data_IF_172200280726
#
_entry.id   IF_172200280726
#
_cell.length_a   1.000
_cell.length_b   1.000
_cell.length_c   1.000
_cell.angle_alpha   90.00
_cell.angle_beta   90.00
_cell.angle_gamma   90.00
#
_symmetry.space_group_name_H-M   'P 1'
#
loop_
_entity.id
_entity.type
_entity.pdbx_description
1 polymer ?
#
# COMPACT_ATOMS: atom_id res chain seq x y z
N UNK A 1 -17.85 11.47 -15.24
CA UNK A 1 -16.72 10.70 -14.44
C UNK A 1 -17.30 10.27 -13.13
N UNK A 2 -17.50 8.68 -13.26
CA UNK A 2 -18.08 8.36 -12.08
C UNK A 2 -17.51 8.18 -11.18
N UNK A 3 -17.96 8.72 -9.90
CA UNK A 3 -17.30 8.29 -8.70
C UNK A 3 -17.09 6.76 -8.39
N UNK A 4 -15.96 6.01 -8.65
CA UNK A 4 -16.16 4.87 -8.47
C UNK A 4 -16.16 4.66 -6.66
N UNK A 5 -17.39 3.86 -6.11
CA UNK A 5 -17.57 3.82 -4.95
C UNK A 5 -16.65 2.70 -4.27
N UNK A 6 -16.42 3.31 -3.14
CA UNK A 6 -15.01 2.64 -2.60
C UNK A 6 -15.94 1.28 -1.87
N UNK A 7 -16.54 0.25 -2.55
CA UNK A 7 -16.42 -0.81 -2.20
C UNK A 7 -15.74 -1.49 -0.70
N UNK A 8 -16.47 -1.84 0.46
CA UNK A 8 -16.35 -2.41 1.22
C UNK A 8 -15.72 -3.69 1.44
N UNK A 9 -14.22 -3.66 1.14
CA UNK A 9 -13.51 -5.38 0.74
C UNK A 9 -14.74 -6.53 2.10
N UNK A 10 -14.95 -5.81 2.99
CA UNK A 10 -15.41 -7.11 3.95
C UNK A 10 -16.73 -7.08 3.12
N UNK A 11 -17.55 -6.66 2.58
CA UNK A 11 -18.15 -7.18 1.46
C UNK A 11 -18.50 -8.37 0.27
N UNK A 12 -17.06 -8.15 -0.11
CA UNK A 12 -16.28 -8.81 -1.03
C UNK A 12 -17.11 -10.37 -0.72
N UNK A 13 -17.47 -11.21 -2.18
CA UNK A 13 -17.34 -12.70 -2.19
C UNK A 13 -16.23 -13.68 -1.79
N UNK A 14 -16.50 -14.82 -1.62
CA UNK A 14 -14.80 -15.38 -1.59
C UNK A 14 -14.26 -15.20 -3.02
N UNK A 15 -14.77 -15.56 -4.48
CA UNK A 15 -14.40 -15.12 -5.66
C UNK A 15 -14.21 -13.65 -5.83
N UNK A 16 -14.51 -12.79 -5.39
CA UNK A 16 -13.87 -11.61 -5.51
C UNK A 16 -12.28 -11.20 -4.24
N UNK A 17 -12.66 -11.71 -3.63
CA UNK A 17 -11.19 -11.87 -2.21
C UNK A 17 -10.08 -13.12 -3.39
N UNK A 18 -10.47 -13.84 -3.91
CA UNK A 18 -9.39 -14.27 -4.55
C UNK A 18 -8.80 -13.88 -5.75
N UNK A 19 -9.88 -13.32 -6.22
CA UNK A 19 -9.19 -12.41 -7.53
C UNK A 19 -8.49 -10.97 -7.00
N UNK A 20 -8.50 -10.43 -5.72
CA UNK A 20 -8.01 -9.27 -5.27
C UNK A 20 -6.87 -10.00 -4.60
N UNK A 21 -6.33 -11.06 -4.44
CA UNK A 21 -5.21 -11.94 -3.65
C UNK A 21 -4.41 -12.71 -5.04
N UNK A 22 -5.46 -12.80 -6.19
CA UNK A 22 -4.60 -12.91 -7.15
C UNK A 22 -3.68 -11.78 -7.69
N UNK A 23 -4.21 -10.83 -7.95
CA UNK A 23 -3.92 -9.17 -8.63
C UNK A 23 -2.95 -9.32 -7.70
N UNK A 24 -2.74 -8.88 -6.15
CA UNK A 24 -1.55 -8.62 -5.33
C UNK A 24 -0.60 -9.08 -5.40
N UNK A 25 -1.36 -10.70 -5.39
CA UNK A 25 0.01 -11.76 -5.65
C UNK A 25 1.19 -11.61 -7.02
N UNK A 26 0.52 -10.90 -8.50
CA UNK A 26 1.20 -11.00 -9.37
C UNK A 26 1.73 -9.80 -9.41
N UNK A 27 1.14 -8.36 -8.84
CA UNK A 27 1.64 -7.29 -8.35
C UNK A 27 2.92 -7.25 -7.94
N UNK A 28 3.10 -7.99 -6.41
CA UNK A 28 4.00 -8.32 -5.28
C UNK A 28 5.20 -9.38 -6.17
N UNK A 29 4.73 -10.28 -7.00
CA UNK A 29 5.99 -10.72 -7.69
C UNK A 29 6.58 -10.16 -8.67
N UNK A 30 6.13 -9.38 -9.59
CA UNK A 30 6.18 -8.53 -10.91
C UNK A 30 7.21 -7.16 -10.29
N UNK A 31 6.97 -6.97 -8.98
CA UNK A 31 7.75 -5.57 -8.93
C UNK A 31 8.80 -6.08 -7.92
N UNK A 32 9.25 -7.71 -7.90
CA UNK A 32 10.59 -8.10 -7.03
C UNK A 32 11.96 -7.26 -8.29
N UNK A 33 11.52 -7.42 -9.26
CA UNK A 33 12.54 -6.32 -10.78
C UNK A 33 13.05 -5.33 -9.80
N UNK A 34 12.51 -4.79 -9.14
CA UNK A 34 13.27 -3.44 -8.33
C UNK A 34 14.48 -3.93 -7.39
N UNK A 35 13.97 -5.23 -6.60
CA UNK A 35 14.72 -5.76 -5.45
C UNK A 35 16.33 -6.01 -6.12
N UNK A 36 16.79 -6.45 -7.34
CA UNK A 36 17.94 -6.19 -8.40
C UNK A 36 18.62 -4.95 -8.49
N UNK A 37 17.82 -3.94 -8.20
CA UNK A 37 18.95 -2.75 -7.65
C UNK A 37 19.35 -2.09 -6.37
N UNK A 38 20.56 -1.41 -6.89
CA UNK A 38 20.76 -0.84 -5.54
C UNK A 38 19.94 -0.17 -4.88
N UNK A 39 19.85 -0.14 -3.28
CA UNK A 39 18.85 0.74 -2.30
C UNK A 39 17.40 1.03 -3.25
N UNK A 40 16.81 0.05 -3.12
CA UNK A 40 15.35 -0.83 -3.90
C UNK A 40 14.57 -0.02 -2.35
N UNK A 41 13.61 0.03 -2.74
CA UNK A 41 12.39 -0.02 -1.72
C UNK A 41 11.00 -0.36 -2.41
N UNK A 42 10.03 -0.98 -1.69
CA UNK A 42 8.33 -1.64 -1.83
C UNK A 42 7.84 -1.22 -0.54
N UNK A 43 6.97 -0.03 -0.90
CA UNK A 43 5.55 0.11 -0.09
C UNK A 43 4.33 -0.05 -0.28
N UNK A 44 4.03 -1.65 -0.42
CA UNK A 44 2.73 -2.26 -0.96
C UNK A 44 1.54 -2.36 0.23
N UNK A 45 0.81 -1.25 -0.02
CA UNK A 45 -0.39 -1.30 1.22
C UNK A 45 -1.71 -2.32 0.35
N UNK A 46 -2.67 -2.51 1.52
CA UNK A 46 -3.77 -3.39 1.13
C UNK A 46 -5.06 -2.61 0.86
N UNK A 47 -4.45 -1.41 0.98
CA UNK A 47 -6.20 -0.40 0.91
C UNK A 47 -6.19 -0.05 -0.76
N UNK A 48 -7.76 -0.64 -1.15
CA UNK A 48 -8.53 -0.29 -2.13
C UNK A 48 -9.08 1.72 -2.17
N UNK A 49 -7.47 2.45 -2.72
CA UNK A 49 -7.35 3.62 -2.76
C UNK A 49 -6.28 4.05 -4.43
N UNK A 50 -6.47 5.10 -4.83
CA UNK A 50 -5.20 5.85 -5.96
C UNK A 50 -4.87 7.21 -5.29
N UNK A 51 -4.18 7.44 -6.37
CA UNK A 51 -3.27 8.85 -6.17
C UNK A 51 -3.01 9.30 -5.08
N UNK A 52 -1.85 7.89 -3.74
CA UNK A 52 -1.62 8.18 -2.92
C UNK A 52 -0.35 9.38 -2.61
N UNK A 53 0.55 9.25 -3.76
CA UNK A 53 1.75 9.84 -3.70
C UNK A 53 1.58 11.61 -3.63
N UNK A 54 0.79 11.89 -4.10
CA UNK A 54 0.31 13.39 -4.36
C UNK A 54 -0.14 14.50 -3.00
N UNK A 55 -0.77 13.66 -2.30
CA UNK A 55 -1.46 14.05 -1.17
C UNK A 55 -0.54 14.08 0.33
N UNK A 56 0.35 15.03 0.70
CA UNK A 56 1.34 14.96 1.99
C UNK A 56 1.12 14.82 3.06
N UNK A 57 -0.61 14.86 3.06
CA UNK A 57 -1.63 14.04 4.37
C UNK A 57 -1.27 12.57 4.33
N UNK A 58 -1.33 11.96 3.35
CA UNK A 58 -1.45 10.88 3.49
C UNK A 58 0.08 9.98 4.01
N UNK A 59 1.10 10.68 3.69
CA UNK A 59 2.72 10.59 3.92
C UNK A 59 3.10 10.72 5.15
N UNK A 60 2.48 11.52 5.90
CA UNK A 60 3.15 11.71 7.43
C UNK A 60 1.93 12.57 8.58
N UNK A 61 0.84 11.90 8.91
CA UNK A 61 0.20 12.75 9.64
C UNK A 61 -0.29 11.29 10.94
N UNK A 62 -1.29 11.87 11.37
CA UNK A 62 -2.47 10.86 12.49
C UNK A 62 -3.29 10.12 11.52
N UNK A 63 -3.81 10.62 10.73
CA UNK A 63 -4.72 9.89 9.49
C UNK A 63 -3.85 9.29 8.52
N UNK A 64 -2.23 9.45 8.35
CA UNK A 64 -1.60 8.81 7.65
C UNK A 64 -1.91 6.83 8.04
N UNK A 65 -1.87 6.42 6.33
CA UNK A 65 -1.88 4.88 6.18
C UNK A 65 -0.61 4.45 6.67
N UNK A 66 -0.18 3.53 7.51
CA UNK A 66 0.62 2.68 8.64
C UNK A 66 0.34 1.12 8.34
N UNK A 67 1.32 0.65 7.46
CA UNK A 67 2.48 -0.74 7.66
C UNK A 67 2.97 -0.71 9.06
N UNK A 68 2.33 -1.87 9.85
CA UNK A 68 3.06 -1.91 11.25
C UNK A 68 2.66 -0.74 11.56
N UNK A 69 3.61 -0.15 12.32
CA UNK A 69 3.72 1.50 12.97
C UNK A 69 4.44 2.44 11.94
N UNK A 70 5.20 1.84 11.21
CA UNK A 70 5.87 3.08 10.05
C UNK A 70 4.48 4.04 9.14
N UNK A 71 4.86 5.00 8.62
CA UNK A 71 4.15 5.69 7.69
C UNK A 71 4.69 5.80 6.27
N UNK A 72 4.28 5.96 5.25
CA UNK A 72 4.91 6.28 4.11
C UNK A 72 6.48 6.95 4.19
N UNK A 73 6.29 8.30 4.77
CA UNK A 73 7.41 9.49 4.81
C UNK A 73 8.61 8.56 6.13
N UNK A 74 7.76 7.74 6.78
CA UNK A 74 8.80 7.20 7.78
C UNK A 74 9.71 6.15 6.53
N UNK A 75 9.19 5.20 5.63
CA UNK A 75 9.71 4.14 4.90
C UNK A 75 10.59 4.89 3.81
N UNK A 76 10.22 5.89 3.32
CA UNK A 76 11.17 6.53 2.57
C UNK A 76 12.03 7.02 2.99
N UNK A 77 11.89 7.60 4.29
CA UNK A 77 13.21 8.13 5.25
C UNK A 77 13.77 6.97 5.11
N UNK A 78 13.72 5.93 5.62
CA UNK A 78 14.49 4.49 5.91
C UNK A 78 15.44 4.19 4.34
N UNK A 79 14.43 4.20 3.70
CA UNK A 79 15.31 3.79 1.69
C UNK A 79 15.94 4.78 1.68
N UNK A 80 15.95 6.22 2.00
CA UNK A 80 17.18 7.11 1.74
C UNK A 80 18.39 7.45 2.19
N UNK A 81 17.99 6.94 3.87
CA UNK A 81 19.35 6.74 4.77
C UNK A 81 19.83 5.56 4.26
N UNK A 82 19.29 4.30 3.85
CA UNK A 82 19.87 3.22 4.20
C UNK A 82 20.69 2.81 2.66
N UNK A 83 20.85 3.75 1.48
CA UNK A 83 21.98 3.60 0.69
C UNK A 83 22.32 2.39 0.20
N UNK A 84 22.55 1.23 0.39
CA UNK A 84 22.73 -0.23 -0.27
C UNK A 84 21.99 -0.90 0.94
N UNK A 85 20.96 -0.98 1.47
CA UNK A 85 19.99 -1.93 1.81
C UNK A 85 18.77 -1.92 1.38
N UNK A 86 17.45 -2.61 0.87
CA UNK A 86 16.59 -2.54 0.31
C UNK A 86 15.87 -2.14 1.35
N UNK A 87 14.30 -1.53 1.45
CA UNK A 87 13.30 -1.82 2.19
C UNK A 87 12.00 -1.63 1.61
N UNK A 88 11.39 -3.11 2.24
CA UNK A 88 10.51 -3.28 2.01
C UNK A 88 9.33 -3.75 2.78
N UNK A 89 8.04 -2.95 3.05
CA UNK A 89 6.98 -2.96 3.62
C UNK A 89 5.77 -3.40 2.79
N UNK A 90 5.10 -4.73 3.22
CA UNK A 90 4.23 -5.28 2.24
C UNK A 90 3.35 -5.93 3.35
N UNK A 91 1.84 -5.05 3.30
CA UNK A 91 0.07 -5.82 3.91
C UNK A 91 0.26 -6.98 3.75
N UNK A 92 -0.80 -7.37 5.11
CA UNK A 92 -1.43 -8.72 4.74
C UNK A 92 -2.40 -9.33 3.32
N UNK A 93 -2.64 -9.79 2.90
CA UNK A 93 -3.54 -10.56 2.02
C UNK A 93 -4.96 -10.47 2.68
N UNK A 94 -5.36 -9.72 1.17
CA UNK A 94 -7.09 -9.70 1.66
C UNK A 94 -7.59 -10.80 2.23
N UNK A 95 -8.99 -10.86 3.12
CA UNK A 95 -9.67 -9.57 3.35
C UNK A 95 -9.20 -8.72 4.51
N UNK A 96 -7.80 -8.73 4.52
CA UNK A 96 -7.18 -7.83 5.76
C UNK A 96 -7.38 -6.61 5.40
N UNK A 97 -7.49 -6.26 6.42
CA UNK A 97 -8.08 -4.43 6.05
C UNK A 97 -7.24 -3.84 7.14
N UNK A 98 -6.62 -2.95 6.72
CA UNK A 98 -5.17 -1.83 7.49
C UNK A 98 -6.08 -0.88 8.12
N UNK A 99 -6.55 -0.81 9.15
CA UNK A 99 -7.10 0.36 9.35
C UNK A 99 -7.09 1.63 9.39
N UNK A 100 -5.99 1.63 9.65
CA UNK A 100 -4.73 3.04 8.78
C UNK A 100 -5.62 3.40 7.25
N UNK A 101 -5.92 2.72 6.50
CA UNK A 101 -6.63 2.49 5.28
C UNK A 101 -7.10 4.12 4.85
N UNK A 102 -6.65 4.96 5.19
CA UNK A 102 -7.84 6.70 4.78
C UNK A 102 -9.00 6.59 3.80
N UNK A 103 -9.94 6.65 4.81
CA UNK A 103 -11.13 6.76 3.58
C UNK A 103 -12.17 8.00 3.80
N UNK A 104 -10.51 8.47 3.61
CA UNK A 104 -11.02 10.24 3.76
C UNK A 104 -10.46 11.57 2.96
N UNK A 105 -10.07 11.04 2.12
CA UNK A 105 -9.45 11.33 1.23
C UNK A 105 -10.31 11.33 -0.58
N UNK A 106 -11.35 11.79 0.00
CA UNK A 106 -12.66 11.65 -1.24
C UNK A 106 -12.05 13.62 -1.71
N UNK A 107 -11.13 13.64 -2.73
CA UNK A 107 -10.86 14.47 -3.60
C UNK A 107 -10.90 14.45 -4.76
#
# INVERSE_FOLDING_TARGET
>A
MGQMQKADVRNCTSTQIEALNGFRRELVEDLKVAQHKRGWGLFIDSCFNHCQTPFGATWHSPISLRLGNKTIAEAVADWYVGENHGVEEIDCAFPCINPTCSSQLDL
#
